data_IF_988523744075
#
_entry.id   IF_988523744075
#
_cell.length_a   1.000
_cell.length_b   1.000
_cell.length_c   1.000
_cell.angle_alpha   90.00
_cell.angle_beta   90.00
_cell.angle_gamma   90.00
#
_symmetry.space_group_name_H-M   'P 1'
#
loop_
_entity.id
_entity.type
_entity.pdbx_description
1 polymer ?
#
# COMPACT_ATOMS: atom_id res chain seq x y z
N UNK A 1 -8.72 -28.03 -43.48
CA UNK A 1 -8.17 -29.85 -43.05
C UNK A 1 -7.16 -30.59 -43.47
N UNK A 2 -6.16 -30.44 -42.52
CA UNK A 2 -5.15 -31.61 -42.42
C UNK A 2 -4.94 -31.73 -40.80
N UNK A 3 -5.26 -32.89 -40.62
CA UNK A 3 -5.54 -33.80 -39.60
C UNK A 3 -3.58 -33.99 -38.68
N UNK A 4 -2.90 -33.72 -37.95
CA UNK A 4 -1.76 -34.82 -37.24
C UNK A 4 -2.43 -34.79 -35.71
N UNK A 5 -1.99 -36.27 -35.18
CA UNK A 5 -2.25 -36.70 -34.01
C UNK A 5 -1.18 -36.02 -32.92
N UNK A 6 -1.29 -35.58 -31.62
CA UNK A 6 -1.67 -36.82 -30.48
C UNK A 6 -0.43 -37.16 -30.31
N UNK A 7 0.28 -36.71 -28.94
CA UNK A 7 1.25 -37.62 -27.84
C UNK A 7 0.77 -36.85 -26.55
N UNK A 8 0.41 -37.71 -25.86
CA UNK A 8 -0.61 -38.29 -24.35
C UNK A 8 0.92 -38.95 -23.46
N UNK A 9 1.65 -38.47 -22.73
CA UNK A 9 2.51 -38.66 -21.87
C UNK A 9 1.85 -38.51 -20.27
N UNK A 10 1.48 -39.44 -20.12
CA UNK A 10 1.40 -39.93 -18.64
C UNK A 10 1.90 -41.07 -17.92
N UNK A 11 2.68 -40.61 -17.36
CA UNK A 11 3.33 -41.31 -16.47
C UNK A 11 3.59 -41.48 -14.53
N UNK A 12 2.87 -42.43 -14.27
CA UNK A 12 2.37 -43.34 -12.76
C UNK A 12 3.43 -43.98 -12.47
N UNK A 13 3.53 -44.33 -10.89
CA UNK A 13 3.78 -45.06 -10.39
C UNK A 13 5.52 -45.39 -10.32
N UNK A 14 6.03 -45.57 -9.35
CA UNK A 14 6.80 -46.37 -8.38
C UNK A 14 6.83 -46.65 -7.11
N UNK A 15 6.11 -47.48 -6.49
CA UNK A 15 6.85 -47.31 -4.76
C UNK A 15 7.36 -48.63 -4.63
N UNK A 16 8.90 -49.25 -3.98
CA UNK A 16 8.73 -50.36 -3.33
C UNK A 16 10.66 -49.87 -2.64
N UNK A 17 10.84 -50.27 -1.34
CA UNK A 17 10.44 -51.13 -0.40
C UNK A 17 11.85 -51.78 -0.13
N UNK A 18 12.00 -51.60 1.33
CA UNK A 18 13.17 -53.00 2.25
C UNK A 18 14.74 -52.80 1.73
N UNK A 19 15.41 -52.77 2.83
CA UNK A 19 15.77 -53.20 3.79
C UNK A 19 17.08 -53.63 4.37
N UNK A 20 18.05 -53.38 5.66
CA UNK A 20 19.50 -54.22 6.20
C UNK A 20 20.35 -53.60 5.34
N UNK A 21 21.13 -53.74 6.53
CA UNK A 21 21.88 -53.34 7.49
C UNK A 21 23.07 -53.62 7.94
N UNK A 22 23.59 -52.87 9.33
CA UNK A 22 25.29 -53.10 9.57
C UNK A 22 25.93 -51.94 9.49
N UNK A 23 26.25 -51.40 11.11
CA UNK A 23 27.77 -50.79 11.32
C UNK A 23 28.30 -49.52 11.58
N UNK A 24 28.19 -49.14 12.97
CA UNK A 24 29.14 -48.55 13.64
C UNK A 24 29.84 -47.11 13.08
N UNK A 25 29.54 -45.69 14.03
CA UNK A 25 29.87 -45.36 13.82
C UNK A 25 29.37 -43.78 14.81
N UNK A 26 29.81 -43.82 16.07
CA UNK A 26 29.67 -42.52 16.94
C UNK A 26 29.56 -40.88 16.58
N UNK A 27 28.54 -40.70 16.88
CA UNK A 27 28.26 -39.15 16.72
C UNK A 27 27.25 -38.38 17.59
N UNK A 28 27.51 -37.90 18.56
CA UNK A 28 26.67 -37.46 19.34
C UNK A 28 25.24 -36.64 18.85
N UNK A 29 24.26 -37.56 19.38
CA UNK A 29 22.95 -36.87 18.73
C UNK A 29 22.65 -35.93 20.30
N UNK A 30 23.02 -34.84 19.55
CA UNK A 30 22.01 -33.38 20.49
C UNK A 30 20.57 -33.61 19.78
N UNK A 31 20.22 -33.82 21.56
CA UNK A 31 18.85 -34.02 21.41
C UNK A 31 18.86 -32.12 21.02
N UNK A 32 17.41 -31.89 19.95
CA UNK A 32 17.41 -30.56 20.25
C UNK A 32 16.64 -30.65 21.33
N UNK A 33 16.45 -29.72 22.15
CA UNK A 33 15.86 -29.15 23.54
C UNK A 33 14.02 -28.41 22.35
N UNK A 34 12.77 -29.05 22.78
CA UNK A 34 11.86 -28.47 22.68
C UNK A 34 12.22 -26.71 23.50
N UNK A 35 12.08 -26.13 22.43
CA UNK A 35 12.09 -24.91 22.89
C UNK A 35 10.94 -24.30 23.69
N UNK A 36 11.16 -24.72 25.31
CA UNK A 36 10.10 -24.78 26.21
C UNK A 36 9.53 -22.54 26.13
N UNK A 37 8.99 -22.60 25.01
CA UNK A 37 7.69 -21.49 25.87
C UNK A 37 6.75 -21.94 26.17
N UNK A 38 6.20 -22.00 27.55
CA UNK A 38 5.44 -22.17 28.30
C UNK A 38 4.38 -21.39 27.82
N UNK A 39 3.18 -21.97 27.45
CA UNK A 39 1.67 -21.30 27.45
C UNK A 39 2.12 -19.90 28.46
N UNK A 40 2.01 -18.71 27.74
CA UNK A 40 2.22 -17.61 28.47
C UNK A 40 0.32 -17.39 29.25
N UNK A 41 0.41 -17.59 30.03
CA UNK A 41 -0.85 -17.64 31.27
C UNK A 41 -1.65 -16.14 30.50
N UNK A 42 -2.59 -16.13 29.76
CA UNK A 42 -3.49 -15.13 29.37
C UNK A 42 -4.04 -14.11 30.51
N UNK A 43 -3.81 -13.24 30.83
CA UNK A 43 -4.43 -12.30 32.14
C UNK A 43 -5.45 -11.27 31.61
N UNK A 44 -5.47 -10.73 30.30
CA UNK A 44 -5.74 -9.91 29.27
C UNK A 44 -6.92 -10.33 28.59
N UNK A 45 -8.13 -9.53 28.49
CA UNK A 45 -8.86 -9.18 27.34
C UNK A 45 -8.58 -9.62 25.88
N UNK A 46 -9.60 -9.92 24.69
CA UNK A 46 -9.39 -10.50 23.62
C UNK A 46 -7.79 -9.44 22.73
N UNK A 47 -8.04 -8.47 23.13
CA UNK A 47 -7.52 -7.13 22.67
C UNK A 47 -6.43 -6.44 23.81
N UNK A 48 -5.40 -6.03 22.95
CA UNK A 48 -4.43 -4.86 23.78
C UNK A 48 -3.87 -4.35 22.74
N UNK A 49 -3.59 -2.82 24.03
CA UNK A 49 -3.21 -1.91 23.04
C UNK A 49 -1.18 -2.36 23.78
N UNK A 50 -1.09 -2.81 24.06
CA UNK A 50 0.66 -3.64 24.61
C UNK A 50 0.81 -4.25 23.82
N UNK A 51 2.24 -4.96 23.20
CA UNK A 51 2.75 -5.61 22.44
C UNK A 51 3.04 -6.76 23.20
N UNK A 52 3.81 -6.02 24.46
CA UNK A 52 4.53 -6.99 25.83
C UNK A 52 3.00 -7.90 26.42
N UNK A 53 1.91 -7.86 25.76
CA UNK A 53 0.79 -8.45 26.62
C UNK A 53 0.18 -9.83 25.37
N UNK A 54 0.24 -9.47 24.45
CA UNK A 54 0.38 -10.30 23.43
C UNK A 54 0.72 -11.78 23.66
N UNK A 55 -0.51 -12.95 23.46
CA UNK A 55 -0.43 -14.33 24.31
C UNK A 55 -1.47 -15.52 23.28
N UNK A 56 -0.70 -16.33 23.03
CA UNK A 56 -1.26 -17.54 22.23
C UNK A 56 -2.02 -18.65 23.13
N UNK A 57 -2.75 -19.39 22.91
CA UNK A 57 -3.15 -20.59 23.54
C UNK A 57 -1.91 -21.96 23.49
N UNK A 58 -1.99 -23.13 23.94
CA UNK A 58 -1.47 -24.24 23.88
C UNK A 58 -1.04 -24.42 22.48
N UNK A 59 -2.43 -24.61 21.82
CA UNK A 59 -2.23 -24.28 20.47
C UNK A 59 -1.95 -23.44 19.50
N UNK A 60 -1.27 -22.73 19.80
CA UNK A 60 -0.81 -21.38 18.84
C UNK A 60 -1.83 -20.73 18.45
N UNK A 61 -3.10 -20.74 18.66
CA UNK A 61 -3.99 -19.74 18.52
C UNK A 61 -3.56 -18.61 19.32
N UNK A 62 -4.47 -17.60 18.94
CA UNK A 62 -4.02 -15.79 19.47
C UNK A 62 -5.26 -16.05 19.94
N UNK A 63 -4.96 -15.35 21.69
CA UNK A 63 -5.78 -14.78 22.63
C UNK A 63 -5.67 -13.83 23.02
N UNK A 64 -4.89 -13.13 22.67
CA UNK A 64 -5.02 -11.74 22.80
C UNK A 64 -4.52 -10.79 21.93
N UNK A 65 -4.96 -9.96 21.20
CA UNK A 65 -4.53 -9.58 19.81
C UNK A 65 -3.88 -8.36 19.88
N UNK A 66 -3.04 -8.07 19.28
CA UNK A 66 -2.46 -6.42 19.36
C UNK A 66 -3.02 -5.28 18.41
N UNK A 67 -3.51 -4.16 18.82
CA UNK A 67 -4.41 -3.35 18.44
C UNK A 67 -4.00 -1.79 18.37
N UNK A 68 -4.65 -1.14 17.88
CA UNK A 68 -4.58 0.19 17.77
C UNK A 68 -5.02 0.81 19.17
N UNK A 69 -6.28 0.73 19.35
CA UNK A 69 -7.34 0.82 20.20
C UNK A 69 -8.26 -0.11 20.51
N UNK A 70 -8.91 -0.45 21.63
CA UNK A 70 -9.44 -0.95 22.00
C UNK A 70 -11.15 -0.99 21.04
N UNK A 71 -11.47 -2.21 20.84
CA UNK A 71 -12.72 -2.18 19.48
C UNK A 71 -13.89 -2.14 20.84
N UNK A 72 -14.70 -1.26 19.90
CA UNK A 72 -16.01 -1.42 20.81
C UNK A 72 -17.06 -2.60 19.79
N UNK A 73 -16.67 -2.61 18.55
CA UNK A 73 -17.35 -3.40 17.33
C UNK A 73 -16.69 -4.27 17.13
N UNK A 74 -16.87 -5.60 16.56
CA UNK A 74 -15.76 -6.68 16.38
C UNK A 74 -16.69 -7.14 14.53
N UNK A 75 -15.91 -6.77 13.48
CA UNK A 75 -17.18 -7.54 12.37
C UNK A 75 -15.88 -8.57 12.10
N UNK A 76 -17.07 -10.02 11.76
CA UNK A 76 -16.40 -10.98 11.79
C UNK A 76 -15.65 -11.20 10.41
N UNK A 77 -15.10 -12.27 10.48
CA UNK A 77 -14.06 -12.38 9.13
C UNK A 77 -15.13 -12.82 8.07
N UNK A 78 -15.44 -13.29 6.96
CA UNK A 78 -15.97 -13.21 5.83
C UNK A 78 -17.57 -12.75 5.98
N UNK A 79 -17.62 -11.23 6.51
CA UNK A 79 -18.73 -10.85 6.51
C UNK A 79 -18.86 -10.27 4.84
N UNK A 80 -19.95 -10.02 4.41
CA UNK A 80 -20.97 -9.57 3.67
C UNK A 80 -22.04 -8.45 3.62
N UNK A 81 -21.84 -7.40 3.18
CA UNK A 81 -22.22 -6.81 3.16
C UNK A 81 -23.16 -6.10 2.16
N UNK A 82 -24.65 -6.72 2.12
CA UNK A 82 -25.47 -7.16 0.89
C UNK A 82 -26.82 -6.15 0.65
N UNK A 83 -26.64 -5.26 1.64
CA UNK A 83 -27.65 -3.72 1.49
C UNK A 83 -26.67 -2.56 2.10
N UNK A 84 -27.08 -1.37 1.94
CA UNK A 84 -26.50 0.04 2.39
C UNK A 84 -26.45 -0.24 3.49
N UNK A 85 -25.14 -0.07 3.87
CA UNK A 85 -24.84 0.06 5.47
C UNK A 85 -23.85 1.17 5.98
N UNK A 86 -24.29 1.60 7.22
CA UNK A 86 -23.08 2.66 8.11
C UNK A 86 -22.72 2.10 8.85
N UNK A 87 -21.30 2.11 9.51
CA UNK A 87 -20.59 1.69 10.30
C UNK A 87 -20.90 2.94 10.85
N UNK A 88 -21.86 3.77 12.24
CA UNK A 88 -21.88 4.90 12.98
C UNK A 88 -20.56 4.76 13.75
N UNK A 89 -20.35 6.27 13.90
CA UNK A 89 -19.79 6.60 15.68
C UNK A 89 -19.46 6.11 16.40
N UNK A 90 -20.73 5.58 16.86
CA UNK A 90 -21.64 5.03 17.88
C UNK A 90 -20.58 3.79 18.16
N UNK A 91 -19.98 2.83 17.07
CA UNK A 91 -20.41 2.03 17.19
C UNK A 91 -18.09 1.32 17.06
N UNK A 92 -17.92 2.75 16.79
CA UNK A 92 -16.42 2.71 16.78
C UNK A 92 -15.63 2.87 18.14
N UNK A 93 -14.38 2.58 18.05
CA UNK A 93 -13.92 1.48 17.07
C UNK A 93 -14.42 0.08 16.59
N UNK A 94 -14.18 0.30 15.08
CA UNK A 94 -14.57 -1.21 14.72
C UNK A 94 -12.87 -2.40 13.76
N UNK A 95 -13.19 -3.18 14.67
CA UNK A 95 -11.82 -3.96 14.42
C UNK A 95 -12.54 -5.03 13.46
N UNK A 96 -11.57 -5.41 12.53
CA UNK A 96 -12.11 -6.15 11.12
C UNK A 96 -11.18 -7.76 11.31
N UNK A 97 -11.55 -8.54 11.67
CA UNK A 97 -11.17 -9.85 12.00
C UNK A 97 -10.53 -10.63 10.82
N UNK A 98 -10.91 -10.12 9.96
CA UNK A 98 -10.51 -10.37 8.30
C UNK A 98 -11.23 -10.07 7.40
N UNK A 99 -11.61 -10.42 6.16
CA UNK A 99 -12.25 -9.71 4.98
C UNK A 99 -13.50 -9.40 5.20
N UNK A 100 -13.80 -8.30 4.62
CA UNK A 100 -15.17 -7.95 4.62
C UNK A 100 -15.24 -7.19 3.22
N UNK A 101 -16.74 -8.45 2.68
CA UNK A 101 -17.19 -8.04 1.15
C UNK A 101 -18.23 -6.85 1.18
N UNK A 102 -18.10 -5.35 0.72
CA UNK A 102 -19.02 -4.96 0.19
C UNK A 102 -19.82 -5.36 -1.51
N UNK A 103 -21.03 -5.93 -1.61
CA UNK A 103 -21.41 -6.57 -2.49
C UNK A 103 -21.74 -5.27 -4.10
N UNK A 104 -21.57 -6.17 -5.09
CA UNK A 104 -22.15 -5.23 -6.03
C UNK A 104 -23.42 -4.29 -5.20
N UNK A 105 -23.46 -3.21 -6.32
CA UNK A 105 -24.43 -2.04 -6.24
C UNK A 105 -25.33 -1.93 -4.96
N UNK A 106 -24.03 -2.05 -3.87
CA UNK A 106 -24.30 -1.46 -2.37
C UNK A 106 -23.26 -1.15 -1.82
N UNK A 107 -23.29 0.18 -1.22
CA UNK A 107 -22.84 1.23 -0.43
C UNK A 107 -22.45 0.66 1.48
N UNK A 108 -21.10 0.64 1.46
CA UNK A 108 -20.45 1.15 2.62
C UNK A 108 -19.75 2.32 3.29
N UNK A 109 -20.43 2.85 4.09
CA UNK A 109 -20.33 4.65 4.54
C UNK A 109 -19.53 4.36 5.85
N UNK A 110 -18.50 4.51 5.69
CA UNK A 110 -17.82 4.84 7.30
C UNK A 110 -17.95 6.56 7.04
N UNK A 111 -18.78 6.91 8.24
CA UNK A 111 -18.78 8.67 8.58
C UNK A 111 -17.61 9.19 9.58
N UNK A 112 -17.43 10.25 9.17
CA UNK A 112 -16.87 11.02 10.22
C UNK A 112 -16.49 10.84 11.49
N UNK A 113 -15.51 10.96 12.74
CA UNK A 113 -15.32 10.02 13.99
C UNK A 113 -15.09 8.96 13.96
N UNK A 114 -15.18 8.05 12.62
CA UNK A 114 -15.31 6.71 13.03
C UNK A 114 -13.65 6.28 12.88
N UNK A 115 -13.23 5.13 13.48
CA UNK A 115 -12.45 4.32 13.75
C UNK A 115 -12.23 2.64 13.19
N UNK A 116 -12.08 2.33 11.92
CA UNK A 116 -11.71 0.92 11.21
C UNK A 116 -10.43 0.16 11.42
N UNK A 117 -10.04 -0.45 12.00
CA UNK A 117 -8.85 -0.84 12.40
C UNK A 117 -8.56 -2.60 11.92
N UNK A 118 -7.57 -3.22 12.02
CA UNK A 118 -7.62 -4.88 12.38
C UNK A 118 -6.01 -4.74 12.74
N UNK A 119 -5.34 -6.03 12.95
CA UNK A 119 -4.46 -6.41 13.43
C UNK A 119 -3.52 -5.52 13.43
N UNK A 120 -2.59 -4.88 14.33
CA UNK A 120 -1.19 -4.23 14.20
C UNK A 120 -0.21 -4.91 14.56
N UNK A 121 0.40 -4.76 13.83
CA UNK A 121 2.24 -6.32 13.79
C UNK A 121 2.39 -6.04 15.04
N UNK A 122 2.96 -6.42 15.81
CA UNK A 122 3.40 -6.77 16.74
C UNK A 122 4.89 -6.10 16.48
N UNK A 123 5.60 -5.29 17.48
CA UNK A 123 6.79 -4.81 16.68
C UNK A 123 8.22 -6.03 17.29
N UNK A 124 8.73 -6.21 16.12
CA UNK A 124 9.74 -6.77 16.28
C UNK A 124 11.16 -6.79 17.16
N UNK A 125 11.84 -7.13 18.21
CA UNK A 125 12.52 -6.51 18.83
C UNK A 125 14.21 -6.78 18.03
N UNK A 126 14.27 -7.64 17.37
CA UNK A 126 14.87 -8.03 16.40
C UNK A 126 14.88 -8.56 15.00
N UNK A 127 15.88 -7.89 13.73
CA UNK A 127 15.50 -8.42 12.72
C UNK A 127 13.98 -9.22 12.08
N UNK A 128 12.87 -8.21 11.38
CA UNK A 128 11.66 -8.67 10.86
C UNK A 128 11.63 -8.36 9.45
N UNK A 129 11.13 -8.48 8.53
CA UNK A 129 10.16 -8.48 7.63
C UNK A 129 9.12 -8.46 7.94
N UNK A 130 8.23 -7.58 8.03
CA UNK A 130 6.67 -7.55 7.65
C UNK A 130 6.08 -7.99 6.79
N UNK A 131 4.94 -8.36 6.76
CA UNK A 131 4.26 -9.46 5.58
C UNK A 131 2.90 -8.49 5.30
N UNK A 132 2.59 -8.62 4.07
CA UNK A 132 1.01 -7.75 3.49
C UNK A 132 0.12 -8.33 4.46
N UNK A 133 -0.56 -7.32 4.69
CA UNK A 133 -1.90 -7.87 5.68
C UNK A 133 -2.63 -8.80 4.92
N UNK A 134 -3.21 -10.29 5.49
CA UNK A 134 -3.88 -11.03 4.88
C UNK A 134 -5.35 -10.80 5.47
N UNK A 135 -5.48 -9.81 6.34
CA UNK A 135 -6.66 -9.65 6.68
C UNK A 135 -6.83 -8.11 7.31
N UNK A 136 -8.20 -8.16 7.49
CA UNK A 136 -8.60 -6.69 7.75
C UNK A 136 -8.70 -5.71 6.60
N UNK A 137 -9.13 -6.67 5.71
CA UNK A 137 -9.48 -6.18 4.02
C UNK A 137 -10.84 -5.58 3.97
N UNK A 138 -11.13 -4.80 3.45
CA UNK A 138 -12.20 -4.14 2.77
C UNK A 138 -12.34 -4.39 1.28
N UNK A 139 -12.82 -5.81 1.02
CA UNK A 139 -13.13 -6.08 -0.68
C UNK A 139 -14.32 -5.07 -1.47
N UNK A 140 -13.82 -4.31 -2.43
CA UNK A 140 -15.05 -3.32 -2.80
C UNK A 140 -15.76 -3.90 -3.86
N UNK A 141 -16.91 -4.75 -4.14
CA UNK A 141 -17.19 -4.71 -5.16
C UNK A 141 -18.15 -3.71 -5.90
N UNK A 142 -18.83 -3.20 -4.82
CA UNK A 142 -20.04 -2.03 -4.54
C UNK A 142 -19.22 -0.76 -4.53
N UNK A 143 -19.59 -0.27 -3.38
CA UNK A 143 -19.05 1.21 -3.50
C UNK A 143 -18.39 1.54 -1.63
N UNK A 144 -17.66 1.57 -1.53
CA UNK A 144 -16.77 2.57 -0.04
C UNK A 144 -16.63 3.65 -0.37
N UNK A 145 -17.41 4.31 0.60
CA UNK A 145 -17.55 5.74 1.34
C UNK A 145 -16.67 6.12 2.45
N UNK A 146 -15.30 6.53 2.48
CA UNK A 146 -14.95 6.57 4.08
C UNK A 146 -14.40 8.48 4.23
N UNK A 147 -15.45 9.10 5.01
CA UNK A 147 -15.28 10.13 5.22
C UNK A 147 -16.19 11.28 4.64
N UNK A 148 -15.96 12.62 5.11
CA UNK A 148 -16.77 13.89 4.31
C UNK A 148 -16.13 14.74 5.56
N UNK A 149 -16.36 15.62 5.88
CA UNK A 149 -15.69 16.15 6.67
C UNK A 149 -14.56 17.08 7.57
N UNK A 150 -14.78 15.55 8.50
CA UNK A 150 -13.93 15.50 9.90
C UNK A 150 -13.17 14.00 9.68
N UNK A 151 -12.45 14.01 10.70
CA UNK A 151 -11.37 12.42 11.05
C UNK A 151 -12.31 11.75 10.91
N UNK A 152 -11.95 10.65 10.06
CA UNK A 152 -11.73 9.02 9.84
C UNK A 152 -10.48 8.61 10.18
N UNK A 153 -10.29 7.26 10.89
CA UNK A 153 -8.98 6.57 10.75
C UNK A 153 -9.42 4.94 10.35
N UNK A 154 -8.09 4.95 9.27
CA UNK A 154 -8.13 3.49 8.62
C UNK A 154 -7.00 2.82 9.09
N UNK A 155 -6.37 2.24 10.41
CA UNK A 155 -5.57 1.77 11.11
C UNK A 155 -5.21 0.24 10.61
N UNK A 156 -4.41 0.31 10.13
CA UNK A 156 -3.62 -1.49 9.39
C UNK A 156 -4.87 -1.55 8.45
N UNK A 157 -5.81 -1.01 7.95
CA UNK A 157 -6.66 -1.88 7.10
C UNK A 157 -6.35 -1.59 5.50
N UNK A 158 -6.68 -2.52 4.99
CA UNK A 158 -6.31 -2.77 3.57
C UNK A 158 -8.00 -2.48 2.74
N UNK A 159 -8.36 -1.35 1.62
CA UNK A 159 -9.27 -0.76 1.40
C UNK A 159 -8.74 -1.39 -0.10
N UNK A 160 -8.96 -2.12 -0.87
CA UNK A 160 -9.39 -3.46 -2.00
C UNK A 160 -10.75 -3.35 -2.98
N UNK A 161 -10.65 -2.85 -4.44
CA UNK A 161 -11.61 -2.78 -4.79
C UNK A 161 -10.52 -4.03 -6.41
N UNK A 162 -9.90 -4.66 -5.85
CA UNK A 162 -8.96 -5.92 -6.47
C UNK A 162 -9.68 -7.16 -6.53
N UNK A 163 -9.83 -8.02 -7.68
CA UNK A 163 -10.26 -9.26 -7.34
C UNK A 163 -10.09 -10.41 -6.19
N UNK A 164 -9.82 -10.61 -4.80
CA UNK A 164 -9.17 -11.24 -4.03
C UNK A 164 -10.39 -12.50 -4.04
N UNK A 165 -11.78 -12.21 -5.19
CA UNK A 165 -12.38 -13.72 -5.10
C UNK A 165 -12.88 -13.33 -7.02
N UNK A 166 -13.53 -14.77 -7.06
CA UNK A 166 -14.20 -14.75 -8.39
C UNK A 166 -15.25 -13.74 -8.82
N UNK A 167 -15.87 -13.20 -7.93
CA UNK A 167 -17.25 -12.36 -7.93
C UNK A 167 -16.80 -10.76 -7.48
N UNK A 168 -15.26 -10.55 -7.02
CA UNK A 168 -14.95 -9.13 -7.26
C UNK A 168 -14.28 -8.45 -8.22
N UNK A 169 -14.03 -7.25 -8.44
CA UNK A 169 -13.73 -6.53 -8.83
C UNK A 169 -14.26 -4.85 -9.65
N UNK A 170 -13.72 -3.82 -9.26
CA UNK A 170 -14.28 -3.00 -9.64
C UNK A 170 -15.05 -2.06 -9.26
N UNK A 171 -15.72 -2.40 -7.59
CA UNK A 171 -16.19 -1.27 -7.15
C UNK A 171 -15.60 -0.25 -7.05
N UNK A 172 -16.61 0.96 -6.58
CA UNK A 172 -15.97 2.80 -6.42
C UNK A 172 -15.45 2.47 -4.91
N UNK A 173 -14.04 3.27 -4.87
CA UNK A 173 -13.19 3.45 -3.74
C UNK A 173 -13.25 5.19 -3.11
N UNK A 174 -14.02 5.43 -2.44
CA UNK A 174 -13.88 6.96 -2.16
C UNK A 174 -13.17 7.16 -1.05
N UNK A 175 -12.11 7.86 -0.37
CA UNK A 175 -11.36 8.37 0.92
C UNK A 175 -11.32 9.83 0.85
N UNK A 176 -11.96 10.57 1.93
CA UNK A 176 -12.05 11.68 2.64
C UNK A 176 -11.53 12.22 3.16
N UNK A 177 -10.73 13.33 4.02
CA UNK A 177 -10.68 13.44 5.68
C UNK A 177 -10.44 12.31 6.54
N UNK A 178 -9.07 11.56 6.10
CA UNK A 178 -9.14 10.29 6.57
C UNK A 178 -7.24 10.41 6.87
N UNK A 179 -7.14 9.71 8.31
CA UNK A 179 -6.05 9.29 8.64
C UNK A 179 -6.16 7.65 8.21
N UNK A 180 -4.45 7.62 7.58
CA UNK A 180 -4.11 6.35 6.70
C UNK A 180 -3.26 5.79 8.17
N UNK A 181 -2.85 5.38 8.92
CA UNK A 181 -2.02 4.32 9.52
C UNK A 181 -1.42 2.46 9.15
N UNK A 182 -0.30 2.57 8.50
CA UNK A 182 -0.35 1.12 8.13
C UNK A 182 -0.91 0.76 7.57
N UNK A 183 -1.79 1.51 6.25
CA UNK A 183 -3.25 1.05 5.86
C UNK A 183 -2.76 0.24 4.07
N UNK A 184 -3.46 -0.17 3.37
CA UNK A 184 -2.92 -0.53 1.80
C UNK A 184 -4.42 -0.05 1.32
N UNK A 185 -3.84 0.43 0.12
CA UNK A 185 -5.00 0.78 -0.90
C UNK A 185 -4.47 0.06 -2.09
N UNK A 186 -5.55 -1.01 -2.82
CA UNK A 186 -4.67 -2.31 -3.74
C UNK A 186 -6.47 -2.25 -4.61
N UNK A 187 -5.57 -0.90 -5.58
CA UNK A 187 -7.32 -0.36 -6.67
C UNK A 187 -6.66 -1.46 -8.49
N UNK A 188 -7.90 -1.69 -8.70
CA UNK A 188 -7.63 -1.78 -10.21
C UNK A 188 -7.67 -0.58 -10.70
N UNK A 189 -6.17 -0.99 -11.68
CA UNK A 189 -6.53 0.15 -13.01
C UNK A 189 -8.00 0.64 -13.10
N UNK A 190 -8.83 -0.24 -13.57
CA UNK A 190 -9.88 -0.53 -14.92
C UNK A 190 -11.42 0.80 -13.85
N UNK A 191 -10.97 0.85 -11.92
CA UNK A 191 -11.96 0.98 -10.95
C UNK A 191 -11.89 2.49 -10.36
N UNK A 192 -13.10 3.38 -10.32
CA UNK A 192 -12.99 4.82 -10.38
C UNK A 192 -12.59 4.56 -8.62
N UNK A 193 -11.58 5.85 -8.31
CA UNK A 193 -10.91 5.82 -7.42
C UNK A 193 -10.82 7.04 -6.78
N UNK A 194 -10.88 7.91 -5.86
CA UNK A 194 -10.78 8.57 -5.12
C UNK A 194 -10.26 9.03 -3.83
N UNK A 195 -9.12 10.02 -3.33
CA UNK A 195 -8.11 9.71 -1.95
C UNK A 195 -8.12 11.94 -2.03
N UNK A 196 -8.79 12.02 -1.00
CA UNK A 196 -8.86 13.88 -1.33
C UNK A 196 -8.70 13.89 0.48
N UNK A 197 -8.03 15.08 0.94
CA UNK A 197 -7.63 15.85 1.81
C UNK A 197 -7.48 14.94 2.91
N UNK A 198 -6.69 13.62 2.60
CA UNK A 198 -6.33 12.63 3.73
C UNK A 198 -4.58 12.52 4.13
N UNK A 199 -4.60 11.89 5.50
CA UNK A 199 -3.29 11.91 5.89
C UNK A 199 -2.82 10.71 6.22
N UNK A 200 -1.43 10.13 5.04
CA UNK A 200 -1.43 8.59 5.10
C UNK A 200 0.38 8.75 5.24
N UNK A 201 0.37 7.37 6.75
CA UNK A 201 1.45 7.12 6.81
C UNK A 201 2.17 5.87 6.47
N UNK A 202 3.00 5.32 5.62
CA UNK A 202 3.15 4.05 6.19
C UNK A 202 2.15 3.29 4.80
N UNK A 203 1.47 4.09 3.65
CA UNK A 203 0.62 3.51 3.34
C UNK A 203 1.26 2.76 2.43
N UNK A 204 0.99 1.35 1.98
CA UNK A 204 1.27 0.55 1.11
C UNK A 204 2.69 0.10 1.27
N UNK A 205 3.28 -0.13 2.53
CA UNK A 205 4.23 -0.20 2.55
C UNK A 205 4.70 -0.95 3.83
N UNK A 206 5.53 -2.30 3.60
CA UNK A 206 6.08 -3.26 4.66
C UNK A 206 6.72 -2.51 5.48
N UNK A 207 7.14 -2.50 7.01
CA UNK A 207 8.39 -2.51 8.08
C UNK A 207 9.17 -3.31 7.56
N UNK A 208 10.87 -2.68 7.65
CA UNK A 208 11.54 -3.89 7.66
C UNK A 208 12.59 -3.10 8.92
N UNK A 209 12.82 -4.25 9.96
CA UNK A 209 13.38 -3.62 11.40
C UNK A 209 14.51 -4.63 11.10
N UNK A 210 15.90 -3.77 10.82
CA UNK A 210 17.18 -4.57 10.85
C UNK A 210 18.23 -3.73 11.91
N UNK A 211 18.80 -4.57 13.13
CA UNK A 211 19.50 -3.93 13.83
C UNK A 211 19.14 -2.77 14.91
N UNK A 212 17.40 -3.00 14.99
CA UNK A 212 16.50 -1.80 15.70
C UNK A 212 16.40 -0.59 15.05
N UNK A 213 16.58 -0.42 13.65
CA UNK A 213 16.28 0.42 12.86
C UNK A 213 15.18 -0.15 11.84
N UNK A 214 14.02 0.53 12.28
CA UNK A 214 13.17 0.70 11.17
C UNK A 214 12.70 1.07 9.59
N UNK A 215 12.95 0.81 8.50
CA UNK A 215 13.13 0.88 7.10
C UNK A 215 11.79 0.56 6.49
N UNK A 216 11.39 1.17 5.69
CA UNK A 216 10.10 0.58 4.87
C UNK A 216 10.48 -0.23 3.58
N UNK A 217 9.47 -0.97 2.75
CA UNK A 217 9.84 -1.01 1.73
C UNK A 217 8.20 -1.78 1.17
N UNK A 218 8.18 -1.21 0.11
CA UNK A 218 7.08 -0.78 -0.99
C UNK A 218 6.58 -2.66 -0.96
N UNK A 219 5.28 -2.77 -1.01
CA UNK A 219 4.33 -4.01 -0.96
C UNK A 219 4.49 -4.67 -1.79
N UNK A 220 4.82 -5.98 -2.22
CA UNK A 220 5.28 -6.43 -3.54
C UNK A 220 4.12 -7.00 -4.30
N UNK A 221 2.39 -6.31 -3.72
CA UNK A 221 1.32 -6.76 -4.29
C UNK A 221 1.56 -5.41 -5.59
N UNK A 222 2.43 -4.66 -6.27
CA UNK A 222 2.78 -3.80 -6.92
C UNK A 222 1.81 -2.44 -6.47
N UNK A 223 2.34 -1.40 -6.88
CA UNK A 223 1.92 -0.46 -6.67
C UNK A 223 0.10 -0.20 -7.19
N UNK A 224 -0.40 0.71 -6.66
CA UNK A 224 -2.17 0.70 -6.93
C UNK A 224 -1.52 1.98 -8.27
N UNK A 225 -2.51 1.32 -9.35
CA UNK A 225 -2.40 1.11 -10.63
C UNK A 225 -3.76 2.14 -10.67
N UNK A 226 -3.26 3.64 -10.92
CA UNK A 226 -4.91 4.59 -10.68
C UNK A 226 -4.70 5.14 -12.83
N UNK A 227 -6.17 5.36 -13.02
CA UNK A 227 -6.40 5.72 -14.13
C UNK A 227 -7.92 6.01 -14.41
N UNK A 228 -9.01 6.20 -15.21
CA UNK A 228 -10.17 6.52 -15.75
C UNK A 228 -10.55 7.73 -15.00
N UNK A 229 -9.22 8.89 -14.60
CA UNK A 229 -9.90 10.51 -13.66
C UNK A 229 -10.15 9.93 -12.55
N UNK A 230 -9.24 8.80 -12.24
CA UNK A 230 -9.02 8.86 -10.68
C UNK A 230 -8.42 10.15 -9.65
N UNK A 231 -8.95 10.85 -8.43
CA UNK A 231 -8.40 11.95 -8.27
C UNK A 231 -7.69 11.39 -6.86
N UNK A 232 -6.54 12.24 -6.62
CA UNK A 232 -5.54 12.17 -5.77
C UNK A 232 -5.41 13.77 -5.55
N UNK A 233 -5.64 14.07 -3.90
CA UNK A 233 -5.89 15.65 -3.95
C UNK A 233 -5.67 16.12 -2.47
N UNK A 234 -4.87 17.23 -2.32
CA UNK A 234 -5.32 18.16 -0.97
C UNK A 234 -4.62 16.31 0.17
N UNK A 235 -3.65 15.24 -0.16
CA UNK A 235 -3.33 14.44 0.44
C UNK A 235 -1.88 14.62 0.83
N UNK A 236 -1.97 14.43 2.33
CA UNK A 236 -0.16 13.84 3.18
C UNK A 236 0.16 13.01 2.69
N UNK A 237 1.46 12.10 2.43
CA UNK A 237 1.94 10.91 2.54
C UNK A 237 3.41 11.10 3.09
N UNK A 238 3.39 10.65 3.98
CA UNK A 238 4.79 10.18 4.91
C UNK A 238 5.51 9.13 5.05
N UNK A 239 6.35 8.67 4.25
CA UNK A 239 7.19 6.87 4.74
C UNK A 239 6.07 6.20 3.93
N UNK A 240 5.69 6.62 2.93
CA UNK A 240 4.83 5.45 2.23
C UNK A 240 5.17 5.35 0.53
N UNK A 241 4.64 4.16 0.18
CA UNK A 241 4.76 4.02 -1.23
C UNK A 241 3.57 4.72 -2.13
N UNK A 242 4.29 5.25 -2.74
CA UNK A 242 4.07 5.75 -4.11
C UNK A 242 3.16 4.99 -4.79
N UNK A 243 2.36 5.40 -5.91
CA UNK A 243 1.30 5.01 -6.96
C UNK A 243 1.81 4.54 -8.24
N UNK A 244 1.10 4.16 -9.42
CA UNK A 244 1.25 3.98 -10.47
C UNK A 244 0.30 4.93 -11.45
N UNK A 245 0.32 6.14 -12.08
CA UNK A 245 -0.78 6.54 -13.05
C UNK A 245 -1.25 7.09 -14.11
N UNK A 246 -1.75 6.81 -14.95
CA UNK A 246 -1.86 7.17 -15.82
C UNK A 246 -2.47 8.99 -16.68
N UNK A 247 -1.90 9.12 -17.58
CA UNK A 247 -2.81 10.87 -17.87
C UNK A 247 -3.88 11.63 -17.07
N UNK A 248 -4.46 10.68 -17.20
CA UNK A 248 -6.09 10.76 -17.01
C UNK A 248 -6.21 10.93 -15.09
N UNK A 249 -5.31 10.24 -14.62
CA UNK A 249 -5.53 11.06 -12.79
C UNK A 249 -5.05 12.42 -12.54
N UNK A 250 -5.75 13.03 -11.72
CA UNK A 250 -5.92 14.19 -11.28
C UNK A 250 -4.91 13.72 -9.40
N UNK A 251 -3.11 14.29 -10.08
CA UNK A 251 -2.52 14.58 -8.82
C UNK A 251 -2.06 15.84 -8.55
N UNK A 252 -3.34 16.54 -7.76
CA UNK A 252 -3.42 17.93 -7.50
C UNK A 252 -3.03 18.03 -5.87
N UNK A 253 -1.95 19.45 -5.60
CA UNK A 253 -1.78 19.52 -4.36
C UNK A 253 -1.48 18.82 -3.33
N UNK A 254 -0.86 17.57 -3.26
CA UNK A 254 -0.36 17.06 -2.34
C UNK A 254 0.87 16.84 -1.99
N UNK A 255 1.05 16.73 -0.77
CA UNK A 255 2.89 16.65 0.07
C UNK A 255 2.59 15.29 0.14
N UNK A 256 4.51 15.24 -0.39
CA UNK A 256 4.80 13.43 -0.60
C UNK A 256 5.95 13.76 0.16
N UNK A 257 6.06 13.51 1.19
CA UNK A 257 7.46 13.72 2.35
C UNK A 257 8.73 12.14 2.56
N UNK A 258 9.38 12.10 2.02
CA UNK A 258 10.11 10.91 2.32
C UNK A 258 9.75 9.32 1.71
N UNK A 259 9.18 9.43 0.69
CA UNK A 259 8.60 8.73 -0.19
C UNK A 259 9.18 7.30 -0.69
N UNK A 260 8.93 6.05 0.02
CA UNK A 260 9.71 4.56 0.14
C UNK A 260 9.80 4.54 -1.37
N UNK A 261 9.19 5.09 -2.53
CA UNK A 261 9.22 4.81 -3.74
C UNK A 261 8.82 5.90 -4.58
N UNK A 262 9.52 5.86 -5.72
CA UNK A 262 8.96 7.26 -6.92
C UNK A 262 7.36 6.86 -7.44
N UNK A 263 7.01 7.95 -8.14
CA UNK A 263 5.49 7.71 -8.47
C UNK A 263 5.72 7.25 -9.77
N UNK A 264 4.66 6.71 -10.62
CA UNK A 264 5.25 5.78 -11.88
C UNK A 264 4.09 6.38 -12.90
N UNK A 265 4.73 7.07 -14.21
CA UNK A 265 3.74 7.37 -15.16
C UNK A 265 4.02 6.10 -15.58
N UNK A 266 2.63 6.03 -16.05
CA UNK A 266 2.00 4.54 -16.76
C UNK A 266 1.94 5.00 -18.59
N UNK A 267 2.52 4.58 -19.56
CA UNK A 267 2.43 4.57 -20.67
C UNK A 267 0.83 4.30 -21.46
N UNK A 268 -0.01 5.25 -21.06
CA UNK A 268 -1.55 5.51 -21.48
C UNK A 268 -1.72 6.44 -21.76
N UNK A 269 -1.09 7.37 -22.53
CA UNK A 269 -1.62 8.24 -23.14
C UNK A 269 -2.40 8.45 -23.82
N UNK A 270 -3.44 9.62 -24.22
CA UNK A 270 -4.61 9.98 -25.17
C UNK A 270 -4.25 9.37 -26.62
N UNK A 271 -5.48 9.58 -27.66
CA UNK A 271 -4.67 9.13 -28.55
C UNK A 271 -4.11 10.13 -29.68
N UNK A 272 -4.56 11.67 -29.18
CA UNK A 272 -3.61 12.71 -29.51
C UNK A 272 -2.47 12.86 -28.84
N UNK A 273 -1.42 11.57 -28.49
CA UNK A 273 -0.61 11.68 -27.97
C UNK A 273 0.10 12.84 -26.89
N UNK A 274 -0.47 13.44 -26.13
CA UNK A 274 -0.34 14.24 -24.85
C UNK A 274 -1.41 14.44 -23.88
N UNK A 275 -0.96 13.90 -23.09
CA UNK A 275 -1.50 14.54 -21.54
C UNK A 275 -2.09 15.45 -21.22
N UNK A 276 -3.31 15.60 -20.84
CA UNK A 276 -4.05 17.10 -20.50
C UNK A 276 -3.20 18.32 -19.58
N UNK A 277 -2.99 19.41 -19.49
CA UNK A 277 -1.77 20.01 -18.91
C UNK A 277 -2.68 20.30 -17.80
N UNK A 278 -2.07 20.14 -16.39
CA UNK A 278 -1.90 20.41 -15.00
C UNK A 278 -2.92 19.31 -14.20
N UNK A 279 -3.00 18.31 -15.07
CA UNK A 279 -2.91 17.05 -14.47
C UNK A 279 -1.87 16.29 -12.82
N UNK A 280 -1.35 16.97 -13.02
CA UNK A 280 0.08 16.94 -11.62
C UNK A 280 0.82 17.59 -11.02
N UNK A 281 0.16 18.43 -10.87
CA UNK A 281 0.83 19.94 -10.67
C UNK A 281 0.55 20.47 -9.00
N UNK A 282 1.16 21.72 -8.76
CA UNK A 282 1.53 21.97 -7.35
C UNK A 282 1.07 21.18 -5.86
N UNK A 283 1.95 19.78 -6.54
CA UNK A 283 2.13 19.03 -5.65
C UNK A 283 3.61 19.31 -4.79
N UNK A 284 4.11 19.28 -3.68
CA UNK A 284 5.23 19.10 -2.87
C UNK A 284 5.87 17.64 -2.66
N UNK A 285 7.04 17.76 -2.95
CA UNK A 285 8.00 16.66 -2.72
C UNK A 285 9.64 17.09 -1.89
N UNK A 286 9.28 16.73 -0.49
CA UNK A 286 10.20 16.52 0.43
C UNK A 286 10.80 15.15 0.73
N UNK A 287 12.40 15.76 0.74
CA UNK A 287 13.07 15.01 1.17
C UNK A 287 14.13 15.31 2.53
N UNK A 288 13.45 14.60 3.69
CA UNK A 288 14.54 15.40 4.71
C UNK A 288 15.45 14.44 5.13
N UNK A 289 16.86 15.79 5.49
CA UNK A 289 18.14 15.24 5.96
C UNK A 289 18.31 13.60 6.39
N UNK A 290 17.49 13.73 7.79
CA UNK A 290 17.56 12.20 8.78
C UNK A 290 16.64 11.43 8.33
N UNK A 291 15.61 11.07 7.22
CA UNK A 291 15.13 10.18 6.54
C UNK A 291 15.81 9.07 6.32
N UNK A 292 15.33 7.43 7.15
CA UNK A 292 16.29 6.50 6.76
C UNK A 292 15.97 5.99 5.20
N UNK A 293 14.59 6.70 4.71
CA UNK A 293 14.45 6.10 3.16
C UNK A 293 15.42 6.50 2.28
N UNK A 294 16.25 6.15 1.67
CA UNK A 294 17.35 5.90 0.73
C UNK A 294 16.32 7.05 -0.88
N UNK A 295 15.18 6.41 -0.74
CA UNK A 295 14.63 6.57 -2.48
C UNK A 295 15.15 8.01 -2.44
N UNK A 296 15.42 9.43 -3.71
CA UNK A 296 15.12 10.58 -4.19
C UNK A 296 14.74 10.55 -5.47
N UNK A 297 14.03 9.60 -5.96
CA UNK A 297 13.37 9.65 -7.16
C UNK A 297 11.79 10.11 -6.55
N UNK A 298 11.36 10.87 -7.51
CA UNK A 298 10.01 11.54 -7.40
C UNK A 298 9.24 10.90 -8.35
N UNK A 299 9.68 10.60 -9.72
CA UNK A 299 8.52 10.31 -10.67
C UNK A 299 9.67 9.45 -11.42
N UNK A 300 9.49 8.52 -12.04
CA UNK A 300 9.70 7.31 -13.08
C UNK A 300 8.82 6.98 -14.41
N UNK A 301 8.84 7.45 -15.51
CA UNK A 301 8.47 6.88 -17.19
C UNK A 301 8.86 5.13 -16.95
N UNK A 302 7.18 4.88 -17.04
CA UNK A 302 7.51 3.31 -17.55
C UNK A 302 6.02 3.12 -18.77
N UNK A 303 7.30 1.94 -19.73
CA UNK A 303 6.51 2.22 -20.74
C UNK A 303 7.46 1.29 -21.70
N UNK A 304 7.09 1.27 -22.89
CA UNK A 304 7.74 0.24 -23.97
C UNK A 304 8.15 1.25 -24.58
N UNK A 305 9.43 1.96 -24.96
CA UNK A 305 10.01 3.11 -25.58
C UNK A 305 9.69 2.61 -26.93
N UNK A 306 9.21 3.86 -27.53
CA UNK A 306 8.92 4.20 -28.84
C UNK A 306 9.40 5.70 -29.63
N UNK A 307 10.40 5.46 -29.89
CA UNK A 307 11.06 6.55 -30.44
C UNK A 307 9.92 7.82 -31.44
N UNK A 308 9.17 7.10 -32.31
CA UNK A 308 8.48 7.56 -33.02
C UNK A 308 6.99 8.17 -32.29
N UNK A 309 6.92 8.00 -31.03
CA UNK A 309 5.63 8.22 -30.08
C UNK A 309 5.90 8.78 -28.41
N UNK A 310 6.95 9.18 -28.39
CA UNK A 310 7.63 9.70 -27.20
C UNK A 310 6.70 10.95 -26.81
N UNK A 311 5.73 10.66 -25.90
CA UNK A 311 4.93 11.71 -25.27
C UNK A 311 5.68 12.09 -24.18
N UNK A 312 4.85 13.81 -23.83
CA UNK A 312 5.52 14.64 -22.32
C UNK A 312 3.79 14.51 -21.44
N UNK A 313 4.66 14.15 -20.17
CA UNK A 313 3.93 14.37 -18.70
C UNK A 313 3.95 16.10 -18.40
N UNK A 314 3.09 16.76 -18.52
CA UNK A 314 3.06 18.18 -17.63
C UNK A 314 3.23 18.09 -16.20
N UNK A 315 4.49 17.84 -15.74
CA UNK A 315 4.70 18.23 -13.90
C UNK A 315 5.15 19.45 -13.56
N UNK A 316 4.93 20.16 -14.21
CA UNK A 316 5.62 21.55 -13.95
C UNK A 316 4.47 22.21 -13.13
N UNK A 317 4.91 23.39 -12.32
CA UNK A 317 4.41 24.15 -10.67
C UNK A 317 4.09 23.16 -9.96
N UNK A 318 5.29 22.16 -9.71
CA UNK A 318 5.23 21.33 -8.46
C UNK A 318 6.51 21.96 -7.70
N UNK A 319 6.49 21.72 -6.60
CA UNK A 319 8.06 22.56 -5.50
C UNK A 319 8.09 20.90 -5.04
N UNK A 320 9.54 21.22 -4.90
CA UNK A 320 10.62 19.84 -5.00
C UNK A 320 11.29 20.24 -3.76
N UNK A 321 11.39 21.21 -2.50
CA UNK A 321 11.89 21.33 -1.84
C UNK A 321 12.82 21.55 -1.82
N UNK A 322 13.72 22.20 -2.82
CA UNK A 322 15.15 22.72 -3.20
C UNK A 322 14.39 22.97 -4.36
N UNK A 323 15.68 24.39 -5.37
CA UNK A 323 15.12 24.99 -6.28
C UNK A 323 16.34 25.04 -7.01
N UNK A 324 17.37 23.68 -7.60
CA UNK A 324 18.40 23.93 -7.97
C UNK A 324 17.76 22.95 -9.20
N UNK A 325 18.28 23.00 -10.56
CA UNK A 325 17.46 22.61 -11.23
C UNK A 325 18.23 21.27 -11.79
N UNK A 326 19.85 21.20 -11.09
CA UNK A 326 20.41 19.65 -11.44
C UNK A 326 19.81 18.65 -10.28
N UNK A 327 19.72 19.21 -9.35
CA UNK A 327 18.97 18.48 -7.83
C UNK A 327 17.81 17.88 -8.97
N UNK A 328 16.93 18.99 -8.92
CA UNK A 328 15.33 18.29 -9.77
C UNK A 328 15.65 17.52 -10.76
N UNK A 329 16.68 17.35 -11.76
CA UNK A 329 16.61 16.73 -12.68
C UNK A 329 16.77 15.15 -12.24
N UNK A 330 17.55 14.89 -11.38
CA UNK A 330 17.84 13.81 -10.57
C UNK A 330 17.14 13.05 -9.88
N UNK A 331 16.34 13.49 -9.56
CA UNK A 331 14.92 13.07 -9.32
C UNK A 331 13.57 12.47 -10.26
N UNK A 332 14.54 12.62 -11.32
CA UNK A 332 13.10 12.35 -12.66
C UNK A 332 14.07 11.36 -13.07
N UNK A 333 13.57 10.08 -13.74
CA UNK A 333 13.54 8.98 -14.60
C UNK A 333 13.10 9.13 -15.97
N UNK A 334 13.35 9.72 -16.76
CA UNK A 334 13.08 9.69 -18.08
C UNK A 334 13.46 9.31 -19.26
N UNK A 335 12.59 9.76 -20.56
CA UNK A 335 13.62 9.18 -21.91
C UNK A 335 14.77 10.66 -22.10
N UNK A 336 14.87 11.15 -21.59
CA UNK A 336 15.68 12.30 -21.13
C UNK A 336 17.22 12.02 -20.16
N UNK A 337 16.74 10.66 -19.77
CA UNK A 337 17.86 10.29 -18.63
C UNK A 337 19.14 9.56 -19.27
N UNK A 338 20.04 10.18 -19.95
CA UNK A 338 21.42 9.34 -20.67
C UNK A 338 21.75 7.54 -20.28
N UNK A 339 21.35 7.25 -18.90
CA UNK A 339 21.72 6.43 -18.28
C UNK A 339 20.60 5.17 -18.47
N UNK A 340 19.57 5.51 -18.98
CA UNK A 340 18.34 4.59 -19.18
C UNK A 340 17.42 5.27 -20.14
N UNK A 341 18.35 5.37 -21.91
CA UNK A 341 17.57 5.62 -22.94
C UNK A 341 16.33 5.14 -23.49
N UNK A 342 15.66 3.94 -22.73
CA UNK A 342 14.29 2.82 -22.95
C UNK A 342 13.26 3.13 -22.07
N UNK A 343 13.20 4.96 -21.20
CA UNK A 343 12.10 5.31 -21.10
C UNK A 343 10.92 5.63 -21.77
N UNK A 344 9.86 5.59 -22.51
CA UNK A 344 9.57 6.14 -23.24
C UNK A 344 8.56 7.55 -23.20
N UNK A 345 8.69 7.91 -22.25
CA UNK A 345 8.17 9.40 -22.25
C UNK A 345 8.88 10.42 -21.45
N UNK A 346 8.99 11.86 -21.48
CA UNK A 346 9.52 12.66 -21.31
C UNK A 346 8.65 13.71 -20.33
N UNK A 347 8.92 14.30 -18.96
CA UNK A 347 8.60 14.62 -18.02
C UNK A 347 9.19 16.02 -17.40
N UNK A 348 7.82 16.90 -17.97
CA UNK A 348 8.08 18.22 -17.88
C UNK A 348 7.96 18.96 -16.81
N UNK A 349 8.92 18.97 -16.22
CA UNK A 349 9.58 19.83 -14.47
C UNK A 349 9.34 21.01 -14.88
N UNK A 350 9.44 21.67 -15.53
CA UNK A 350 9.84 23.32 -15.50
C UNK A 350 8.68 24.24 -16.30
N UNK A 351 8.34 25.12 -15.18
CA UNK A 351 8.79 25.77 -14.48
C UNK A 351 9.10 25.03 -12.97
N UNK A 352 9.41 24.92 -12.10
CA UNK A 352 9.46 24.27 -10.45
C UNK A 352 9.16 25.55 -10.00
N UNK A 353 8.03 25.49 -8.65
CA UNK A 353 7.93 26.25 -7.55
C UNK A 353 9.02 26.31 -6.44
N UNK A 354 9.10 28.22 -6.63
CA UNK A 354 10.12 28.38 -5.84
C UNK A 354 9.84 28.40 -3.74
N UNK A 355 8.18 28.16 -3.36
CA UNK A 355 7.62 27.21 -2.63
C UNK A 355 6.28 26.60 -2.62
N UNK A 356 6.33 26.03 -1.74
CA UNK A 356 5.10 25.36 -1.30
C UNK A 356 3.81 26.04 -2.58
N UNK A 357 2.54 25.10 -3.17
CA UNK A 357 1.41 25.87 -3.17
C UNK A 357 1.15 26.16 -1.54
N UNK A 358 -0.09 27.35 -1.76
CA UNK A 358 -0.97 27.07 -0.74
C UNK A 358 -2.07 26.81 -0.37
N UNK A 359 -2.69 25.78 -1.17
CA UNK A 359 -3.58 24.94 -0.95
C UNK A 359 -2.95 23.34 -0.57
N UNK A 360 -1.42 23.37 -1.12
CA UNK A 360 -1.20 21.96 -0.34
C UNK A 360 -1.15 21.77 0.87
N UNK A 361 -1.48 20.75 1.66
CA UNK A 361 -1.07 20.08 3.28
C UNK A 361 0.41 21.00 3.70
N UNK A 362 0.24 21.63 4.95
CA UNK A 362 1.39 21.82 5.30
C UNK A 362 2.35 20.61 5.56
N UNK A 363 3.60 20.94 5.63
CA UNK A 363 4.56 20.22 6.51
C UNK A 363 5.07 19.66 7.79
N UNK A 364 4.25 18.48 7.98
CA UNK A 364 4.07 17.84 9.57
C UNK A 364 5.58 17.98 10.03
N UNK A 365 6.31 17.81 9.50
CA UNK A 365 8.23 17.83 9.72
C UNK A 365 8.67 19.29 9.59
N UNK A 366 8.54 20.17 9.57
CA UNK A 366 8.92 21.71 9.50
C UNK A 366 10.50 21.81 9.76
N UNK A 367 10.23 21.52 10.80
CA UNK A 367 11.43 21.89 11.68
C UNK A 367 12.65 21.03 10.98
N UNK A 368 12.63 20.03 10.30
CA UNK A 368 13.88 19.15 9.73
C UNK A 368 13.81 19.31 8.21
N UNK A 369 15.37 20.15 7.87
CA UNK A 369 15.71 20.33 6.60
C UNK A 369 15.28 19.32 5.62
N UNK A 370 15.27 19.83 4.43
CA UNK A 370 15.36 19.05 3.06
C UNK A 370 16.85 18.97 2.65
N UNK A 371 16.74 18.07 1.82
CA UNK A 371 17.99 17.49 1.29
C UNK A 371 18.06 17.98 -0.43
#
# INVERSE_FOLDING_TARGET
MKKYPGLLVVLLLAACGGGGGGGSGSATTASATPSSTSPKACTDGPYTTDPAKVCTDANGNLVTAYVYVQPNTVIPDGTVITANTTWPASGSPYFLAGTVRVAPGVTLTIPDNTIVETYRAVPCTSDCVGTIPTKGIINVAGTLNVGSQGPVQLLGVTAANTSLASDAGGGTVSITHTVLQDAFVQINDAAPFSMTFSQATHLNVTPIVRNGVTTYQAGTNGYPRLSKSATVKGNTFVDSAAFAFDPSVFVQNNLFINMVDALVLIDAFPANGQAPTGIAQRNSFLFKKDSPNVNRIVIESHGTYDASTVHSLDFSNNFWGVTDNTTIQSRVLDSTDTTNPRLPNVILYAPPLQSADPATPADPQSATPNV
#
